data_IF_016328834640
#
_entry.id   IF_016328834640
#
_cell.length_a   1.000
_cell.length_b   1.000
_cell.length_c   1.000
_cell.angle_alpha   90.00
_cell.angle_beta   90.00
_cell.angle_gamma   90.00
#
_symmetry.space_group_name_H-M   'P 1'
#
loop_
_entity.id
_entity.type
_entity.pdbx_description
1 polymer ?
#
# COMPACT_ATOMS: atom_id res chain seq x y z
N UNK A 1 66.42 -72.90 -16.07
CA UNK A 1 66.76 -72.37 -15.13
C UNK A 1 66.71 -71.32 -14.47
N UNK A 2 67.08 -71.16 -12.99
CA UNK A 2 66.67 -71.76 -11.92
C UNK A 2 66.91 -70.55 -10.79
N UNK A 3 65.75 -71.11 -10.17
CA UNK A 3 65.74 -70.21 -8.84
C UNK A 3 65.99 -68.32 -8.73
N UNK A 4 65.71 -67.35 -8.02
CA UNK A 4 65.02 -67.74 -6.50
C UNK A 4 63.58 -66.72 -6.49
N UNK A 5 63.45 -67.05 -5.20
CA UNK A 5 62.14 -66.79 -4.51
C UNK A 5 62.95 -65.58 -3.33
N UNK A 6 61.76 -64.48 -3.44
CA UNK A 6 62.59 -63.32 -2.86
C UNK A 6 61.29 -62.78 -1.46
N UNK A 7 61.03 -62.91 -0.81
CA UNK A 7 60.05 -62.70 -0.04
C UNK A 7 60.21 -60.91 0.22
N UNK A 8 59.36 -60.00 -0.16
CA UNK A 8 58.65 -58.64 0.39
C UNK A 8 57.54 -58.49 1.13
N UNK A 9 56.99 -59.45 2.08
CA UNK A 9 55.54 -58.69 2.68
C UNK A 9 56.06 -58.05 3.79
N UNK A 10 55.84 -56.54 3.18
CA UNK A 10 55.91 -55.43 4.09
C UNK A 10 54.97 -54.74 3.05
N UNK A 11 53.64 -54.11 2.93
CA UNK A 11 52.85 -53.33 4.01
C UNK A 11 51.61 -53.40 4.49
N UNK A 12 50.97 -54.64 5.41
CA UNK A 12 50.14 -55.12 5.83
C UNK A 12 50.04 -54.64 7.95
N UNK A 13 50.55 -53.85 8.28
CA UNK A 13 50.86 -53.22 9.91
C UNK A 13 49.92 -51.87 10.30
N UNK A 14 49.99 -51.01 9.13
CA UNK A 14 49.60 -49.49 9.50
C UNK A 14 48.30 -49.55 9.58
N UNK A 15 47.60 -50.51 9.03
CA UNK A 15 46.14 -50.49 8.78
C UNK A 15 45.47 -50.98 9.59
N UNK A 16 46.08 -51.44 11.38
CA UNK A 16 45.86 -51.67 12.03
C UNK A 16 45.68 -51.35 13.34
N UNK A 17 46.21 -49.65 13.42
CA UNK A 17 46.44 -48.44 14.18
C UNK A 17 44.94 -47.45 13.81
N UNK A 18 44.39 -47.87 13.43
CA UNK A 18 43.11 -46.70 13.67
C UNK A 18 41.77 -47.60 14.14
N UNK A 19 41.78 -48.51 14.75
CA UNK A 19 40.71 -49.09 15.64
C UNK A 19 41.27 -48.51 16.85
N UNK A 20 41.71 -47.40 17.03
CA UNK A 20 41.74 -47.10 18.65
C UNK A 20 40.24 -47.10 19.06
N UNK A 21 39.52 -47.25 19.75
CA UNK A 21 37.86 -47.29 19.76
C UNK A 21 37.56 -46.03 20.56
N UNK A 22 36.84 -45.53 20.04
CA UNK A 22 36.78 -43.68 20.38
C UNK A 22 36.46 -43.90 22.10
N UNK A 23 36.67 -43.46 22.87
CA UNK A 23 36.63 -43.36 24.27
C UNK A 23 35.00 -42.66 24.37
N UNK A 24 34.40 -43.08 25.88
CA UNK A 24 33.02 -42.29 26.03
C UNK A 24 33.17 -40.67 26.12
N UNK A 25 34.57 -40.13 26.73
CA UNK A 25 34.56 -38.90 26.89
C UNK A 25 34.77 -38.19 25.33
N UNK A 26 35.21 -38.90 24.52
CA UNK A 26 35.12 -38.41 23.17
C UNK A 26 34.28 -38.19 22.55
N UNK A 27 33.45 -39.44 22.86
CA UNK A 27 31.99 -39.18 22.13
C UNK A 27 30.88 -38.44 22.35
N UNK A 28 31.40 -38.13 23.84
CA UNK A 28 30.52 -37.07 24.64
C UNK A 28 30.89 -35.38 24.26
N UNK A 29 32.23 -35.29 24.45
CA UNK A 29 32.89 -33.73 23.68
C UNK A 29 32.19 -33.69 22.26
N UNK A 30 32.32 -35.19 21.12
CA UNK A 30 31.80 -34.82 19.56
C UNK A 30 30.75 -34.48 19.55
N UNK A 31 29.70 -34.76 20.54
CA UNK A 31 27.79 -34.51 20.73
C UNK A 31 27.74 -33.12 20.84
N UNK A 32 28.68 -32.70 22.09
CA UNK A 32 28.31 -31.46 23.06
C UNK A 32 28.68 -30.00 21.79
N UNK A 33 29.64 -30.45 20.95
CA UNK A 33 30.68 -29.72 19.64
C UNK A 33 29.79 -29.65 18.78
N UNK A 34 29.09 -30.69 18.57
CA UNK A 34 28.17 -31.55 17.08
C UNK A 34 26.59 -30.46 17.55
N UNK A 35 26.20 -30.34 18.97
CA UNK A 35 24.91 -29.54 19.00
C UNK A 35 25.04 -28.36 19.86
N UNK A 36 26.39 -27.79 19.81
CA UNK A 36 26.46 -26.04 19.20
C UNK A 36 26.63 -25.81 17.76
N UNK A 37 27.29 -26.62 17.56
CA UNK A 37 27.34 -26.22 15.37
C UNK A 37 25.81 -26.25 14.76
N UNK A 38 25.32 -27.52 15.59
CA UNK A 38 23.55 -27.35 14.77
C UNK A 38 22.81 -26.10 15.24
N UNK A 39 23.04 -25.72 16.83
CA UNK A 39 22.33 -25.08 16.86
C UNK A 39 22.78 -23.04 16.50
N UNK A 40 24.00 -22.88 15.85
CA UNK A 40 24.42 -22.22 15.29
C UNK A 40 23.92 -22.36 13.95
N UNK A 41 23.99 -22.94 13.05
CA UNK A 41 23.14 -23.17 11.73
C UNK A 41 22.02 -22.84 12.02
N UNK A 42 21.26 -23.66 12.67
CA UNK A 42 19.57 -23.33 12.97
C UNK A 42 19.51 -22.10 13.50
N UNK A 43 20.09 -20.96 14.05
CA UNK A 43 20.07 -19.84 14.51
C UNK A 43 20.07 -18.76 13.12
N UNK A 44 21.36 -18.79 12.30
CA UNK A 44 21.59 -18.67 11.21
C UNK A 44 20.21 -18.61 10.21
N UNK A 45 20.10 -19.79 9.52
CA UNK A 45 19.02 -20.25 9.07
C UNK A 45 17.53 -19.61 9.41
N UNK A 46 17.46 -19.43 10.72
CA UNK A 46 16.04 -18.88 11.48
C UNK A 46 15.86 -17.23 11.03
N UNK A 47 17.21 -17.08 11.36
CA UNK A 47 17.86 -15.44 11.49
C UNK A 47 17.41 -14.91 9.90
N UNK A 48 18.18 -15.82 8.91
CA UNK A 48 17.94 -15.44 7.38
C UNK A 48 16.72 -15.76 7.09
N UNK A 49 16.26 -16.63 7.02
CA UNK A 49 14.54 -16.69 6.79
C UNK A 49 13.34 -15.17 7.53
N UNK A 50 13.83 -15.01 8.45
CA UNK A 50 12.67 -14.23 8.52
C UNK A 50 13.61 -12.86 8.46
N UNK A 51 15.03 -12.50 7.87
CA UNK A 51 15.06 -11.65 7.10
C UNK A 51 14.62 -11.07 6.03
N UNK A 52 13.98 -12.36 5.02
CA UNK A 52 13.94 -12.60 3.42
C UNK A 52 12.07 -12.09 3.48
N UNK A 53 11.53 -13.16 4.77
CA UNK A 53 10.05 -12.66 4.92
C UNK A 53 10.12 -11.10 5.15
N UNK A 54 10.70 -10.23 6.10
CA UNK A 54 10.94 -8.68 6.64
C UNK A 54 10.95 -7.90 5.15
N UNK A 55 11.86 -8.50 4.66
CA UNK A 55 12.52 -7.91 3.03
C UNK A 55 11.09 -7.79 2.18
N UNK A 56 10.36 -9.06 2.41
CA UNK A 56 9.65 -9.20 1.44
C UNK A 56 7.92 -8.03 1.75
N UNK A 57 7.95 -8.12 3.03
CA UNK A 57 6.98 -7.45 3.58
C UNK A 57 6.89 -5.98 3.08
N UNK A 58 8.50 -5.09 3.69
CA UNK A 58 8.83 -3.84 3.33
C UNK A 58 8.45 -3.43 1.56
N UNK A 59 8.93 -4.73 0.46
CA UNK A 59 8.78 -4.37 -0.68
C UNK A 59 7.05 -4.66 -1.23
N UNK A 60 6.35 -5.21 -0.46
CA UNK A 60 4.87 -5.61 -0.52
C UNK A 60 4.22 -4.11 -0.67
N UNK A 61 4.16 -3.46 1.22
CA UNK A 61 4.09 -2.77 1.77
C UNK A 61 4.26 -1.21 0.87
N UNK A 62 5.56 -1.55 -0.20
CA UNK A 62 5.69 -0.14 -0.89
C UNK A 62 5.02 -0.11 -2.12
N UNK A 63 4.44 -1.36 -2.66
CA UNK A 63 4.19 -1.55 -3.56
C UNK A 63 2.91 -1.54 -3.73
N UNK A 64 1.99 -1.59 -2.52
CA UNK A 64 0.87 -1.35 -2.32
C UNK A 64 0.02 -0.16 -1.74
N UNK A 65 1.09 0.37 -1.09
CA UNK A 65 0.56 2.29 -0.94
C UNK A 65 1.44 3.09 -2.14
N UNK A 66 1.96 2.33 -3.08
CA UNK A 66 2.71 3.49 -4.28
C UNK A 66 0.78 3.28 -5.42
N UNK A 67 0.50 1.94 -5.30
CA UNK A 67 0.09 1.61 -6.46
C UNK A 67 -1.52 2.35 -5.77
N UNK A 68 -2.61 1.76 -4.75
CA UNK A 68 -3.19 2.82 -3.84
C UNK A 68 -3.16 4.16 -4.23
N UNK A 69 -2.04 4.97 -3.98
CA UNK A 69 -1.43 6.15 -3.98
C UNK A 69 -2.10 6.74 -5.36
N UNK A 70 -1.60 6.13 -6.87
CA UNK A 70 -1.54 6.56 -7.79
C UNK A 70 -3.04 6.62 -8.40
N UNK A 71 -4.12 5.40 -8.13
CA UNK A 71 -5.48 5.42 -7.86
C UNK A 71 -6.35 6.39 -7.24
N UNK A 72 -6.31 6.58 -6.11
CA UNK A 72 -6.45 7.54 -5.38
C UNK A 72 -6.55 9.21 -6.00
N UNK A 73 -4.96 9.24 -6.65
CA UNK A 73 -4.41 10.54 -6.84
C UNK A 73 -4.77 10.60 -8.61
N UNK A 74 -5.23 9.50 -9.56
CA UNK A 74 -6.02 9.57 -10.67
C UNK A 74 -7.37 9.64 -10.61
N UNK A 75 -8.03 9.78 -9.58
CA UNK A 75 -9.66 10.11 -9.66
C UNK A 75 -9.75 11.16 -8.65
N UNK A 76 -8.95 11.90 -8.06
CA UNK A 76 -8.52 12.61 -7.34
C UNK A 76 -8.56 14.37 -8.51
N UNK A 77 -7.46 14.29 -9.35
CA UNK A 77 -7.07 14.56 -10.28
C UNK A 77 -8.50 14.71 -11.67
N UNK A 78 -9.02 13.53 -11.54
CA UNK A 78 -10.13 13.79 -12.90
C UNK A 78 -11.38 14.06 -12.26
N UNK A 79 -11.49 14.89 -10.77
CA UNK A 79 -12.54 15.61 -10.17
C UNK A 79 -13.46 16.99 -11.05
N UNK A 80 -14.72 16.62 -11.10
CA UNK A 80 -15.53 17.72 -12.19
C UNK A 80 -16.39 18.25 -11.27
N UNK A 81 -16.79 19.55 -11.50
CA UNK A 81 -18.28 19.98 -11.34
C UNK A 81 -19.58 19.11 -12.04
N UNK A 82 -20.46 19.48 -11.65
CA UNK A 82 -21.73 18.48 -12.21
C UNK A 82 -22.92 19.63 -12.26
N UNK A 83 -22.76 20.19 -13.97
CA UNK A 83 -24.12 20.87 -14.00
C UNK A 83 -25.72 20.28 -13.40
N UNK A 84 -26.21 21.31 -13.22
CA UNK A 84 -27.77 21.12 -12.50
C UNK A 84 -28.77 21.50 -13.30
N UNK A 85 -29.67 20.87 -13.72
CA UNK A 85 -30.71 21.65 -14.33
C UNK A 85 -31.76 22.48 -13.49
N UNK A 86 -32.34 23.54 -14.16
CA UNK A 86 -32.70 24.61 -13.19
C UNK A 86 -32.46 25.35 -12.03
N UNK A 87 -30.78 25.31 -12.26
CA UNK A 87 -30.28 25.73 -11.23
C UNK A 87 -28.80 26.60 -11.71
N UNK A 88 -28.88 27.65 -11.73
CA UNK A 88 -27.43 28.52 -11.80
C UNK A 88 -25.71 28.00 -11.46
N UNK A 89 -26.45 27.34 -9.94
CA UNK A 89 -24.66 26.83 -9.54
C UNK A 89 -24.69 25.23 -10.09
N UNK A 90 -23.55 25.03 -10.48
CA UNK A 90 -23.01 23.62 -10.68
C UNK A 90 -23.04 22.58 -9.13
N UNK A 91 -23.12 21.53 -9.32
CA UNK A 91 -22.66 20.77 -7.74
C UNK A 91 -21.39 20.60 -7.90
N UNK A 92 -20.77 21.00 -6.38
CA UNK A 92 -19.33 21.03 -6.75
C UNK A 92 -18.48 19.45 -7.13
N UNK A 93 -17.53 19.58 -7.17
CA UNK A 93 -16.71 18.51 -6.72
C UNK A 93 -17.11 17.62 -6.22
N UNK A 94 -16.65 18.01 -4.87
CA UNK A 94 -17.26 17.19 -3.36
C UNK A 94 -18.09 16.84 -3.13
N UNK A 95 -18.71 16.42 -2.65
CA UNK A 95 -20.34 15.68 -1.75
C UNK A 95 -20.47 15.98 -0.59
N UNK A 96 -18.70 15.22 -0.31
CA UNK A 96 -18.42 15.61 1.12
C UNK A 96 -16.66 14.91 1.20
N UNK A 97 -16.19 15.93 1.85
CA UNK A 97 -14.66 16.25 2.02
C UNK A 97 -14.46 16.41 3.72
N UNK A 98 -14.16 14.85 4.20
CA UNK A 98 -14.05 14.94 5.51
C UNK A 98 -12.44 14.23 5.56
N UNK A 99 -12.02 14.24 6.94
CA UNK A 99 -10.41 13.78 6.96
C UNK A 99 -10.64 12.46 6.57
N UNK A 100 -11.08 11.10 6.92
CA UNK A 100 -11.26 10.20 6.73
C UNK A 100 -12.11 9.62 5.25
N UNK A 101 -13.19 10.56 4.85
CA UNK A 101 -13.61 9.68 3.58
C UNK A 101 -13.88 11.24 2.86
N UNK A 102 -14.03 10.85 1.68
CA UNK A 102 -14.48 11.99 0.32
C UNK A 102 -15.43 11.48 -0.27
N UNK A 103 -16.50 12.15 -1.04
CA UNK A 103 -17.38 11.60 -1.68
C UNK A 103 -17.29 12.45 -2.49
N UNK A 104 -17.10 12.25 -4.15
CA UNK A 104 -16.83 13.18 -5.54
C UNK A 104 -17.43 13.12 -6.84
N UNK A 105 -17.71 13.86 -7.50
CA UNK A 105 -18.01 13.86 -8.88
C UNK A 105 -16.71 13.67 -9.80
N UNK A 106 -16.28 12.48 -10.95
CA UNK A 106 -15.13 12.35 -11.94
C UNK A 106 -15.57 11.78 -12.71
N UNK A 107 -14.97 12.65 -14.22
CA UNK A 107 -14.55 11.83 -15.24
C UNK A 107 -13.40 10.68 -15.45
N UNK A 108 -13.27 10.20 -14.78
CA UNK A 108 -12.51 9.02 -14.74
C UNK A 108 -13.28 7.56 -15.45
N UNK A 109 -12.45 7.16 -16.35
CA UNK A 109 -12.81 6.13 -17.00
C UNK A 109 -13.65 6.77 -18.64
N UNK A 110 -14.09 7.90 -18.65
CA UNK A 110 -14.69 8.70 -19.74
C UNK A 110 -13.62 8.08 -20.85
N UNK A 111 -14.13 7.66 -21.73
CA UNK A 111 -14.04 6.93 -23.31
C UNK A 111 -14.07 8.13 -24.17
N UNK A 112 -13.06 7.80 -25.21
CA UNK A 112 -13.73 8.79 -26.62
C UNK A 112 -15.31 9.31 -27.03
N UNK A 113 -15.90 9.06 -26.17
CA UNK A 113 -17.00 9.50 -26.58
C UNK A 113 -17.82 10.73 -26.01
N UNK A 114 -18.69 11.59 -26.85
CA UNK A 114 -19.14 12.73 -26.97
C UNK A 114 -20.10 13.35 -25.78
N UNK A 115 -20.30 12.01 -25.28
CA UNK A 115 -21.08 12.07 -24.26
C UNK A 115 -20.96 11.19 -22.89
N UNK A 116 -20.18 11.23 -22.54
CA UNK A 116 -19.11 10.36 -21.38
C UNK A 116 -20.24 10.70 -20.26
N UNK A 117 -20.75 8.83 -19.37
CA UNK A 117 -21.31 9.31 -18.45
C UNK A 117 -19.75 10.18 -17.09
N UNK A 118 -20.40 10.63 -15.94
CA UNK A 118 -19.54 11.15 -15.05
C UNK A 118 -19.67 9.80 -13.97
N UNK A 119 -18.60 9.70 -13.23
CA UNK A 119 -18.94 8.74 -12.10
C UNK A 119 -18.78 9.42 -10.77
N UNK A 120 -20.36 8.91 -9.41
CA UNK A 120 -19.36 9.42 -8.47
C UNK A 120 -18.87 8.25 -7.38
N UNK A 121 -17.55 9.05 -7.11
CA UNK A 121 -16.61 8.38 -6.53
C UNK A 121 -16.77 8.72 -4.80
N UNK A 122 -16.50 7.16 -3.83
CA UNK A 122 -16.28 7.55 -2.32
C UNK A 122 -14.91 6.61 -2.15
N UNK A 123 -14.35 7.49 -1.65
CA UNK A 123 -12.95 7.39 -0.87
C UNK A 123 -13.19 7.02 0.61
N UNK A 124 -13.65 5.48 1.32
CA UNK A 124 -13.97 5.92 2.81
C UNK A 124 -12.99 4.75 3.07
N UNK A 125 -12.70 4.70 4.62
CA UNK A 125 -11.84 4.22 5.80
C UNK A 125 -12.79 2.97 6.43
N UNK A 126 -12.94 1.72 5.81
CA UNK A 126 -13.55 0.67 5.86
C UNK A 126 -12.81 0.34 7.46
N UNK A 127 -14.13 -0.77 8.28
CA UNK A 127 -13.58 -1.22 9.86
C UNK A 127 -11.88 -2.43 9.95
N UNK A 128 -11.84 -2.68 8.76
CA UNK A 128 -10.68 -3.27 8.89
C UNK A 128 -9.65 -2.54 8.86
N UNK A 129 -8.99 -0.64 8.90
CA UNK A 129 -8.07 -0.12 8.10
C UNK A 129 -8.03 -0.18 7.32
N UNK A 130 -9.21 -0.22 6.48
CA UNK A 130 -8.48 -0.82 4.79
C UNK A 130 -8.98 0.72 4.13
N UNK A 131 -8.87 1.15 2.83
CA UNK A 131 -9.76 2.01 2.58
C UNK A 131 -10.44 1.16 0.87
N UNK A 132 -11.56 1.53 1.61
CA UNK A 132 -12.32 1.36 -0.11
C UNK A 132 -12.93 2.53 -0.67
N UNK A 133 -13.09 1.64 -2.34
CA UNK A 133 -13.30 2.51 -3.25
C UNK A 133 -14.73 1.93 -3.84
N UNK A 134 -16.00 3.12 -3.62
CA UNK A 134 -17.38 2.78 -4.06
C UNK A 134 -17.21 3.74 -4.91
N UNK A 135 -18.43 3.49 -6.13
CA UNK A 135 -19.08 3.67 -7.24
C UNK A 135 -20.11 3.72 -7.69
N UNK A 136 -20.67 4.89 -7.93
CA UNK A 136 -22.24 5.10 -8.28
C UNK A 136 -21.83 5.24 -9.98
N UNK A 137 -22.97 4.44 -10.52
CA UNK A 137 -23.29 4.96 -11.86
C UNK A 137 -23.91 6.32 -12.01
N UNK A 138 -23.90 6.93 -13.51
CA UNK A 138 -24.65 8.11 -13.72
C UNK A 138 -25.92 8.12 -14.82
N UNK A 139 -27.38 9.11 -14.73
CA UNK A 139 -28.21 8.91 -15.33
C UNK A 139 -28.32 10.14 -16.11
N UNK A 140 -28.89 10.63 -17.14
CA UNK A 140 -29.63 11.83 -17.31
C UNK A 140 -30.76 11.79 -16.66
N UNK A 141 -30.78 13.11 -16.54
CA UNK A 141 -32.12 13.54 -16.15
C UNK A 141 -32.77 14.61 -17.03
N UNK A 142 -31.56 15.07 -17.75
CA UNK A 142 -32.44 15.59 -19.13
C UNK A 142 -30.88 15.54 -19.64
N UNK A 143 -31.21 15.83 -21.78
CA UNK A 143 -30.45 16.01 -22.19
C UNK A 143 -28.79 16.12 -21.82
N UNK A 144 -28.40 17.39 -21.41
CA UNK A 144 -26.95 17.44 -20.92
C UNK A 144 -26.49 17.57 -19.33
N UNK A 145 -27.52 16.72 -18.74
CA UNK A 145 -27.34 17.15 -16.95
C UNK A 145 -27.57 15.75 -16.30
N UNK A 146 -27.35 15.02 -15.64
CA UNK A 146 -26.54 14.17 -14.94
C UNK A 146 -26.97 13.88 -13.22
N UNK A 147 -27.56 12.95 -12.82
CA UNK A 147 -27.83 12.31 -11.57
C UNK A 147 -26.76 10.83 -11.33
N UNK A 148 -26.87 10.75 -10.02
CA UNK A 148 -26.67 9.48 -10.15
C UNK A 148 -27.18 8.42 -9.17
N UNK A 149 -26.95 7.11 -9.36
CA UNK A 149 -28.07 5.93 -8.48
C UNK A 149 -27.48 6.15 -7.32
N UNK A 150 -28.76 5.69 -6.21
CA UNK A 150 -28.42 5.25 -4.49
C UNK A 150 -27.99 4.28 -4.51
N UNK A 151 -27.77 3.04 -5.31
CA UNK A 151 -27.16 1.71 -5.12
C UNK A 151 -25.29 1.97 -5.52
N UNK A 152 -24.88 1.92 -4.93
CA UNK A 152 -23.23 1.53 -5.68
C UNK A 152 -23.04 0.38 -7.02
N UNK A 153 -22.76 1.18 -7.90
CA UNK A 153 -22.32 0.04 -9.43
C UNK A 153 -20.95 -1.13 -8.69
N UNK A 154 -20.19 -0.65 -7.81
CA UNK A 154 -19.07 -1.29 -7.75
C UNK A 154 -18.46 -0.65 -5.97
N UNK A 155 -17.89 -1.91 -5.55
CA UNK A 155 -17.36 -1.13 -4.47
C UNK A 155 -15.61 -2.43 -4.28
N UNK A 156 -14.59 -2.00 -4.06
CA UNK A 156 -13.38 -2.67 -4.01
C UNK A 156 -12.55 -1.80 -3.25
N UNK A 157 -11.55 -2.66 -2.66
CA UNK A 157 -10.06 -2.44 -2.02
C UNK A 157 -9.03 -2.16 -2.40
N UNK A 158 -8.42 -1.01 -2.16
CA UNK A 158 -7.49 -0.03 -2.93
C UNK A 158 -6.29 -0.13 -1.70
N UNK A 159 -6.52 0.04 -0.19
CA UNK A 159 -5.35 -0.23 0.09
C UNK A 159 -5.99 -0.80 1.57
N UNK A 160 -5.16 -2.18 2.01
CA UNK A 160 -5.46 -3.28 3.47
C UNK A 160 -4.30 -2.05 4.44
N UNK A 161 -4.46 -2.47 5.89
CA UNK A 161 -3.44 -2.66 6.97
C UNK A 161 -3.23 -0.82 6.64
N UNK A 162 -4.48 0.00 6.89
CA UNK A 162 -3.42 1.66 7.09
C UNK A 162 -3.62 1.93 8.57
N UNK A 163 -2.57 2.26 9.15
CA UNK A 163 -2.49 2.92 10.66
C UNK A 163 -3.15 3.98 10.51
N UNK A 164 -3.84 3.81 11.80
CA UNK A 164 -5.13 4.91 12.23
C UNK A 164 -4.36 6.46 11.98
N UNK A 165 -5.20 7.16 11.00
CA UNK A 165 -5.57 8.31 10.89
C UNK A 165 -5.15 9.53 12.14
N UNK A 166 -4.24 10.55 12.37
CA UNK A 166 -4.60 11.30 13.67
C UNK A 166 -5.17 12.67 12.77
N UNK A 167 -5.52 13.62 13.86
CA UNK A 167 -5.56 14.86 13.64
C UNK A 167 -4.53 15.58 12.87
N UNK A 168 -3.46 15.23 13.35
CA UNK A 168 -1.79 16.08 12.25
C UNK A 168 -1.72 15.30 10.95
N UNK A 169 -2.22 14.32 11.01
CA UNK A 169 -2.15 13.19 9.95
C UNK A 169 -3.47 12.70 9.44
N UNK A 170 -4.56 13.37 8.51
CA UNK A 170 -5.86 12.67 8.25
C UNK A 170 -5.17 12.17 6.84
N UNK A 171 -6.17 11.25 7.11
CA UNK A 171 -6.32 10.43 5.20
C UNK A 171 -5.63 11.55 4.37
N UNK A 172 -7.04 12.38 4.33
CA UNK A 172 -7.10 13.67 3.39
C UNK A 172 -6.93 14.89 4.35
N UNK A 173 -6.28 16.10 3.29
CA UNK A 173 -6.31 17.65 3.91
C UNK A 173 -6.32 18.11 2.73
N UNK A 174 -7.41 19.31 2.43
CA UNK A 174 -7.58 19.76 1.93
C UNK A 174 -6.91 21.21 2.16
N UNK A 175 -6.61 22.35 0.88
CA UNK A 175 -5.98 23.18 0.76
C UNK A 175 -6.43 24.45 -0.18
N UNK A 176 -6.83 25.58 0.10
CA UNK A 176 -7.52 26.88 -1.19
C UNK A 176 -6.32 26.95 -1.81
N UNK A 177 -6.73 28.09 -2.66
CA UNK A 177 -5.86 28.23 -3.68
C UNK A 177 -4.72 29.43 -3.17
N UNK A 178 -4.90 29.88 -1.98
CA UNK A 178 -3.93 30.20 -1.60
C UNK A 178 -2.79 29.42 -0.54
N UNK A 179 -3.03 28.21 -0.60
CA UNK A 179 -2.70 27.27 0.20
C UNK A 179 -2.67 27.07 1.91
N UNK A 180 -3.64 27.48 1.98
CA UNK A 180 -4.20 27.94 3.65
C UNK A 180 -5.04 26.47 3.22
N UNK A 181 -4.63 25.97 4.90
CA UNK A 181 -5.67 24.48 5.39
C UNK A 181 -7.14 24.57 5.54
N UNK A 182 -7.90 23.76 4.83
CA UNK A 182 -9.12 23.82 4.89
C UNK A 182 -9.49 22.58 5.67
N UNK A 183 -9.67 22.83 7.21
CA UNK A 183 -9.93 21.33 8.17
C UNK A 183 -11.54 21.35 8.65
N UNK A 184 -11.86 19.80 7.97
CA UNK A 184 -13.05 19.65 8.25
C UNK A 184 -13.54 19.38 9.81
N UNK A 185 -14.69 19.59 10.19
CA UNK A 185 -15.09 18.93 11.33
C UNK A 185 -14.47 17.69 12.03
N UNK A 186 -14.37 17.43 13.15
CA UNK A 186 -14.11 15.55 13.67
C UNK A 186 -15.68 14.69 13.19
N UNK A 187 -15.56 13.49 12.34
CA UNK A 187 -16.35 12.88 11.55
C UNK A 187 -17.40 13.09 10.87
N UNK A 188 -17.17 14.60 10.11
CA UNK A 188 -18.21 15.62 9.25
C UNK A 188 -17.04 16.20 7.87
N UNK A 189 -18.00 16.77 7.38
CA UNK A 189 -17.35 17.66 6.17
C UNK A 189 -17.13 19.19 6.10
N UNK A 190 -16.43 19.70 5.13
CA UNK A 190 -15.98 20.73 4.78
C UNK A 190 -17.65 21.74 4.53
N UNK A 191 -17.67 22.52 4.84
CA UNK A 191 -19.30 23.29 4.28
C UNK A 191 -19.09 23.39 3.03
N UNK A 192 -20.04 23.50 2.34
CA UNK A 192 -20.50 24.01 0.74
C UNK A 192 -19.47 24.63 0.30
N UNK A 193 -19.50 26.26 1.06
CA UNK A 193 -18.69 27.46 0.75
C UNK A 193 -17.16 26.99 0.79
N UNK A 194 -16.38 26.35 1.63
CA UNK A 194 -15.27 25.72 1.66
C UNK A 194 -14.75 24.49 0.98
N UNK A 195 -15.56 23.93 0.40
CA UNK A 195 -16.03 22.57 -0.63
C UNK A 195 -15.13 23.02 -1.84
N UNK A 196 -16.35 24.45 -2.42
CA UNK A 196 -16.06 25.21 -3.75
C UNK A 196 -14.72 25.54 -3.51
N UNK A 197 -13.68 26.15 -2.78
CA UNK A 197 -12.44 27.18 -2.63
C UNK A 197 -11.86 25.77 -2.01
N UNK A 198 -11.50 24.35 -2.35
CA UNK A 198 -10.66 23.76 -2.51
C UNK A 198 -9.77 23.87 -3.44
N UNK A 199 -8.50 23.92 -3.64
CA UNK A 199 -8.06 24.28 -4.64
C UNK A 199 -6.66 22.50 -4.87
N UNK A 200 -6.60 22.43 -3.44
CA UNK A 200 -5.84 20.80 -3.85
C UNK A 200 -6.13 20.01 -2.39
N UNK A 201 -5.82 18.59 -2.94
CA UNK A 201 -6.19 17.65 -1.33
C UNK A 201 -4.67 17.15 -1.59
N UNK A 202 -3.60 16.34 -0.01
CA UNK A 202 -3.00 16.21 0.10
C UNK A 202 -3.55 15.21 0.97
N UNK A 203 -3.14 13.39 0.10
CA UNK A 203 -3.41 12.53 0.53
C UNK A 203 -2.49 11.92 1.29
N UNK A 204 -2.88 11.46 2.36
CA UNK A 204 -1.39 10.19 3.45
C UNK A 204 -1.68 9.35 4.05
N UNK A 205 -0.94 8.30 3.23
CA UNK A 205 -1.54 6.63 3.63
C UNK A 205 0.03 5.86 3.88
N UNK A 206 -0.09 5.50 5.35
CA UNK A 206 0.36 4.79 6.13
C UNK A 206 0.43 3.35 5.79
N UNK A 207 0.85 2.47 5.30
CA UNK A 207 0.12 0.94 5.44
C UNK A 207 1.50 0.48 6.06
N UNK A 208 0.65 -0.74 6.54
CA UNK A 208 1.69 -2.03 7.24
C UNK A 208 1.09 -3.24 7.15
N UNK A 209 1.41 -3.71 5.78
CA UNK A 209 0.74 -5.17 5.52
C UNK A 209 1.48 -6.02 6.32
N UNK A 210 2.42 -6.03 6.85
CA UNK A 210 2.97 -7.05 8.27
C UNK A 210 2.45 -6.74 9.40
N UNK A 211 1.30 -7.80 9.56
CA UNK A 211 0.86 -8.29 11.06
C UNK A 211 1.44 -8.23 11.74
N UNK A 212 2.51 -8.58 12.04
CA UNK A 212 3.22 -9.17 12.86
C UNK A 212 4.07 -7.85 13.64
N UNK A 213 4.25 -6.14 13.44
CA UNK A 213 4.88 -4.84 13.41
C UNK A 213 5.91 -5.37 13.35
N UNK A 214 6.54 -6.50 12.68
CA UNK A 214 8.62 -6.24 12.49
C UNK A 214 8.75 -4.89 11.53
N UNK A 215 8.00 -5.01 10.62
CA UNK A 215 8.13 -4.09 9.59
C UNK A 215 8.08 -2.86 9.81
N UNK A 216 8.36 -1.88 10.08
CA UNK A 216 8.13 -0.02 9.85
C UNK A 216 6.82 0.11 9.03
N UNK A 217 5.59 1.02 9.07
CA UNK A 217 4.41 1.61 7.85
C UNK A 217 5.44 2.27 7.36
N UNK A 218 5.12 2.16 6.34
CA UNK A 218 5.28 2.95 4.56
C UNK A 218 4.25 4.11 4.59
N UNK A 219 5.09 5.30 4.66
CA UNK A 219 4.43 6.83 4.72
C UNK A 219 4.55 6.62 3.63
N UNK A 220 3.48 7.08 2.37
CA UNK A 220 3.53 7.90 1.46
C UNK A 220 2.26 9.22 1.19
N UNK A 221 2.92 10.28 0.94
CA UNK A 221 2.07 11.38 1.01
C UNK A 221 2.29 12.25 -0.61
N UNK A 222 1.28 12.27 -1.42
CA UNK A 222 0.81 12.87 -2.28
C UNK A 222 0.02 14.30 -2.09
N UNK A 223 0.41 15.19 -3.40
CA UNK A 223 -0.62 16.59 -3.01
C UNK A 223 -1.22 16.61 -4.66
N UNK A 224 -2.47 16.40 -4.88
CA UNK A 224 -2.99 16.64 -5.68
C UNK A 224 -3.76 18.50 -6.05
N UNK A 225 -3.46 18.60 -7.14
CA UNK A 225 -4.32 19.88 -7.89
C UNK A 225 -5.38 19.93 -8.11
N UNK A 226 -6.92 20.36 -8.39
CA UNK A 226 -7.77 20.21 -8.80
C UNK A 226 -8.13 21.12 -9.97
N UNK A 227 -8.64 20.62 -11.50
CA UNK A 227 -8.61 21.59 -12.14
C UNK A 227 -10.10 22.87 -11.62
N UNK A 228 -10.84 22.59 -10.82
CA UNK A 228 -12.36 23.42 -10.64
C UNK A 228 -12.30 24.85 -10.28
N UNK A 229 -10.90 25.63 -9.76
CA UNK A 229 -10.62 26.64 -9.75
C UNK A 229 -10.24 27.54 -11.02
N UNK A 230 -10.03 27.31 -11.71
CA UNK A 230 -10.09 27.61 -13.48
C UNK A 230 -8.54 28.29 -12.81
N UNK A 231 -7.79 27.89 -11.91
CA UNK A 231 -5.97 28.54 -12.50
C UNK A 231 -5.62 26.87 -13.25
N UNK A 232 -5.17 27.18 -14.20
CA UNK A 232 -4.45 25.72 -15.17
C UNK A 232 -3.08 25.33 -14.54
N UNK A 233 -2.99 24.07 -15.06
CA UNK A 233 -1.85 23.66 -15.35
C UNK A 233 -0.70 24.28 -15.47
N UNK A 234 0.53 24.31 -14.66
CA UNK A 234 1.80 25.25 -15.03
C UNK A 234 1.45 26.64 -14.73
N UNK A 235 2.12 27.12 -13.61
CA UNK A 235 3.58 27.95 -14.19
C UNK A 235 4.37 27.66 -12.76
N UNK A 236 5.82 26.68 -13.46
CA UNK A 236 7.38 26.46 -12.23
C UNK A 236 8.12 27.51 -12.99
N UNK A 237 8.76 28.24 -12.33
CA UNK A 237 9.47 28.94 -13.02
C UNK A 237 10.82 28.47 -14.03
#
# INVERSE_FOLDING_TARGET
MTRAAGRRRRTARDAHRADAGMTVLELIVAMGVSSILLALIVSMFVTASRSFSDQQGVVENSRLASTSMNEVTRVIRAGTEIPRWNNPDNDPVFVYAGAEQIIMHSFIDAGTAPDAPPVRVQFARGSGNELMETRWAAHHVHTTYWAFDTTPSSTRLIARSLTPATASTPLFRYYDKDGVALTPPAGGSLTVAQIRNVASVRVTMRVQADESGRVEPVSVQNMVGLPNLGVARVDVP
#
